data_IF_734334621927
#
_entry.id   IF_734334621927
#
_cell.length_a   1.000
_cell.length_b   1.000
_cell.length_c   1.000
_cell.angle_alpha   90.00
_cell.angle_beta   90.00
_cell.angle_gamma   90.00
#
_symmetry.space_group_name_H-M   'P 1'
#
loop_
_entity.id
_entity.type
_entity.pdbx_description
1 polymer ?
#
# COMPACT_ATOMS: atom_id res chain seq x y z
N UNK A 1 -6.61 13.00 3.64
CA UNK A 1 -5.32 12.37 4.10
C UNK A 1 -6.17 10.75 3.71
N UNK A 2 -5.13 10.01 3.59
CA UNK A 2 -5.69 8.85 3.30
C UNK A 2 -4.94 7.42 3.68
N UNK A 3 -5.62 6.82 4.38
CA UNK A 3 -4.56 5.31 4.54
C UNK A 3 -4.82 4.58 3.68
N UNK A 4 -3.57 3.76 3.70
CA UNK A 4 -3.91 2.30 2.46
C UNK A 4 -3.34 1.47 3.92
N UNK A 5 -3.82 0.17 3.21
CA UNK A 5 -3.31 -1.29 3.97
C UNK A 5 -2.55 -1.90 3.53
N UNK A 6 -1.59 -2.70 3.35
CA UNK A 6 -1.37 -2.95 2.68
C UNK A 6 -1.71 -4.97 2.39
N UNK A 7 -2.19 -4.94 1.38
CA UNK A 7 -2.79 -6.32 1.18
C UNK A 7 -1.06 -7.57 0.96
N UNK A 8 -0.54 -7.13 0.36
CA UNK A 8 0.24 -8.24 -0.10
C UNK A 8 1.24 -7.45 -0.88
N UNK A 9 2.66 -8.35 -1.31
CA UNK A 9 3.58 -7.81 -2.18
C UNK A 9 3.61 -8.94 -3.08
N UNK A 10 3.71 -7.96 -4.25
CA UNK A 10 3.90 -8.35 -5.67
C UNK A 10 5.28 -8.38 -6.32
N UNK A 11 5.44 -8.79 -7.31
CA UNK A 11 6.81 -8.84 -8.04
C UNK A 11 6.95 -7.64 -8.75
N UNK A 12 7.55 -6.82 -8.32
CA UNK A 12 7.75 -5.78 -8.81
C UNK A 12 6.39 -4.33 -8.28
N UNK A 13 5.31 -4.68 -7.79
CA UNK A 13 4.23 -3.85 -6.94
C UNK A 13 3.86 -4.08 -5.77
N UNK A 14 2.74 -3.92 -4.97
CA UNK A 14 2.70 -3.91 -4.02
C UNK A 14 0.78 -3.49 -3.99
N UNK A 15 0.02 -4.37 -3.70
CA UNK A 15 -1.06 -3.95 -3.52
C UNK A 15 -1.92 -3.67 -2.27
N UNK A 16 -2.17 -2.61 -2.32
CA UNK A 16 -3.35 -2.07 -0.85
C UNK A 16 -4.47 -1.83 -1.19
N UNK A 17 -5.45 -1.86 -0.31
CA UNK A 17 -6.27 -1.72 -0.10
C UNK A 17 -6.75 0.04 0.98
N UNK A 18 -7.75 0.36 -0.03
CA UNK A 18 -8.33 1.80 0.57
C UNK A 18 -9.14 1.64 1.73
N UNK A 19 -9.79 2.90 2.16
CA UNK A 19 -10.62 2.93 3.32
C UNK A 19 -12.20 2.31 2.72
N UNK A 20 -12.29 2.61 1.28
CA UNK A 20 -13.62 2.58 0.45
C UNK A 20 -13.74 1.06 -0.43
N UNK A 21 -12.59 -0.06 0.72
CA UNK A 21 -12.66 -1.45 -0.34
C UNK A 21 -12.22 -1.16 -1.62
N UNK A 22 -11.32 -0.79 -2.26
CA UNK A 22 -10.94 -0.52 -3.22
C UNK A 22 -9.19 -1.11 -3.43
N UNK A 23 -8.94 -1.71 -4.34
CA UNK A 23 -7.47 -1.75 -4.61
C UNK A 23 -6.92 -1.37 -5.31
N UNK A 24 -5.61 -0.63 -4.82
CA UNK A 24 -4.90 0.15 -5.35
C UNK A 24 -3.67 -1.16 -5.88
N UNK A 25 -2.79 -0.17 -6.81
CA UNK A 25 -1.28 -1.32 -7.07
C UNK A 25 0.00 -0.02 -7.00
N UNK A 26 1.11 -0.04 -6.13
CA UNK A 26 1.96 1.15 -6.27
C UNK A 26 3.09 0.50 -5.95
N UNK A 27 3.86 1.27 -7.00
CA UNK A 27 5.99 0.50 -7.37
C UNK A 27 5.75 0.13 -5.80
N UNK A 28 6.87 -1.09 -5.76
CA UNK A 28 7.77 -1.41 -4.52
C UNK A 28 8.37 0.00 -4.15
N UNK A 29 9.24 0.41 -4.67
CA UNK A 29 10.26 1.84 -5.12
C UNK A 29 9.56 2.81 -4.26
N UNK A 30 8.09 2.53 -4.38
CA UNK A 30 7.54 4.02 -3.50
C UNK A 30 7.70 4.13 -2.32
N UNK A 31 7.62 2.47 -1.99
CA UNK A 31 7.43 2.24 -0.24
C UNK A 31 8.91 2.32 0.53
N UNK A 32 8.71 2.66 1.73
CA UNK A 32 9.53 2.25 2.63
C UNK A 32 9.96 0.93 3.20
N UNK A 33 11.48 0.87 3.21
CA UNK A 33 11.77 -0.63 3.31
C UNK A 33 11.45 -1.24 4.91
N UNK A 34 10.52 -0.65 5.30
CA UNK A 34 9.92 -1.15 6.82
C UNK A 34 8.55 -1.67 6.24
N UNK A 35 8.08 -1.24 5.22
CA UNK A 35 6.38 -1.60 4.88
C UNK A 35 6.62 -3.39 4.79
N UNK A 36 5.65 -3.91 5.72
CA UNK A 36 4.92 -5.26 5.09
C UNK A 36 3.64 -4.89 5.41
N UNK A 37 3.32 -6.55 5.34
CA UNK A 37 1.74 -6.49 4.97
C UNK A 37 1.27 -6.60 6.22
N UNK A 38 0.20 -6.12 5.93
CA UNK A 38 -0.80 -5.38 7.32
C UNK A 38 -0.55 -4.10 7.50
N UNK A 39 0.77 -3.38 6.86
CA UNK A 39 1.17 -2.09 7.38
C UNK A 39 0.05 -1.37 7.02
N UNK A 40 -0.49 0.17 7.81
CA UNK A 40 -1.62 1.01 7.03
C UNK A 40 -0.26 2.18 7.13
N UNK A 41 -0.49 2.37 5.50
CA UNK A 41 0.86 3.58 5.19
C UNK A 41 -0.49 5.24 4.76
N UNK A 42 0.35 6.35 5.57
CA UNK A 42 -0.77 7.25 5.22
C UNK A 42 -0.23 7.98 3.90
N UNK A 43 -1.19 8.19 3.63
CA UNK A 43 -1.05 8.64 1.81
C UNK A 43 -1.75 10.30 1.91
N UNK A 44 -0.95 11.25 1.24
CA UNK A 44 -1.41 12.35 1.14
C UNK A 44 -1.75 12.82 -0.42
N UNK A 45 -3.03 13.15 -0.84
CA UNK A 45 -3.40 13.53 -2.29
C UNK A 45 -3.43 14.99 -1.89
#
# INVERSE_FOLDING_TARGET
MKELIIDRFEEGYVVCETPEGQFDALPRKNLPPEAEEGSVLPVSY
#
